data_IF_245803871701
#
_entry.id   IF_245803871701
#
_cell.length_a   1.000
_cell.length_b   1.000
_cell.length_c   1.000
_cell.angle_alpha   90.00
_cell.angle_beta   90.00
_cell.angle_gamma   90.00
#
_symmetry.space_group_name_H-M   'P 1'
#
loop_
_entity.id
_entity.type
_entity.pdbx_description
1 polymer ?
#
# COMPACT_ATOMS: atom_id res chain seq x y z
N UNK A 1 1.42 -4.03 26.97
CA UNK A 1 1.20 -3.51 25.64
C UNK A 1 1.56 -4.47 24.38
N UNK A 2 0.26 -5.33 23.89
CA UNK A 2 0.81 -6.13 22.87
C UNK A 2 1.99 -5.69 21.51
N UNK A 3 1.90 -4.48 21.28
CA UNK A 3 2.85 -3.93 20.56
C UNK A 3 4.26 -4.05 20.67
N UNK A 4 4.37 -3.68 22.03
CA UNK A 4 5.70 -3.63 22.38
C UNK A 4 6.55 -5.00 22.56
N UNK A 5 5.33 -6.34 22.97
CA UNK A 5 6.21 -7.86 23.24
C UNK A 5 6.61 -8.18 21.80
N UNK A 6 5.44 -7.93 20.99
CA UNK A 6 5.63 -8.32 19.34
C UNK A 6 7.34 -7.91 18.86
N UNK A 7 7.17 -6.28 18.99
CA UNK A 7 8.45 -5.60 18.61
C UNK A 7 9.59 -5.96 19.16
N UNK A 8 9.70 -6.22 20.47
CA UNK A 8 10.93 -7.51 20.94
C UNK A 8 10.74 -9.01 20.70
N UNK A 9 9.93 -9.51 19.89
CA UNK A 9 10.14 -11.08 19.77
C UNK A 9 10.38 -10.74 18.51
N UNK A 10 9.80 -9.98 17.63
CA UNK A 10 10.29 -9.65 16.06
C UNK A 10 11.63 -8.72 15.74
N UNK A 11 12.10 -8.16 16.48
CA UNK A 11 13.16 -7.74 16.50
C UNK A 11 13.01 -6.13 16.09
N UNK A 12 11.76 -5.02 15.94
CA UNK A 12 11.52 -3.91 15.55
C UNK A 12 12.01 -3.54 16.54
N UNK A 13 12.87 -2.37 16.03
CA UNK A 13 13.29 -1.19 16.92
C UNK A 13 12.02 -0.19 17.66
N UNK A 14 12.33 0.65 18.15
CA UNK A 14 11.04 0.67 19.07
C UNK A 14 10.79 2.47 18.34
N UNK A 15 9.41 2.35 18.10
CA UNK A 15 9.13 3.56 17.38
C UNK A 15 7.76 3.88 17.93
N UNK A 16 8.09 5.55 18.12
CA UNK A 16 7.20 6.30 18.92
C UNK A 16 5.82 6.44 18.09
N UNK A 17 5.70 6.58 17.11
CA UNK A 17 4.74 6.69 15.84
C UNK A 17 3.89 5.58 15.77
N UNK A 18 4.39 4.60 15.64
CA UNK A 18 3.48 3.09 15.75
C UNK A 18 2.79 2.96 16.93
N UNK A 19 3.57 3.46 18.21
CA UNK A 19 2.80 3.41 19.62
C UNK A 19 1.73 4.42 19.55
N UNK A 20 1.71 5.89 18.72
CA UNK A 20 0.93 6.40 19.27
C UNK A 20 -0.56 5.67 18.06
N UNK A 21 -0.17 5.66 16.98
CA UNK A 21 -1.11 4.70 16.08
C UNK A 21 -1.86 3.31 16.69
N UNK A 22 -0.97 2.69 18.00
CA UNK A 22 -2.09 1.58 18.41
C UNK A 22 -3.10 2.08 19.60
N UNK A 23 -2.93 3.59 19.90
CA UNK A 23 -3.69 3.75 20.88
C UNK A 23 -4.86 4.67 20.27
N UNK A 24 -5.09 5.18 19.32
CA UNK A 24 -6.03 6.26 18.49
C UNK A 24 -6.84 5.50 17.25
N UNK A 25 -7.89 5.59 16.76
CA UNK A 25 -8.49 5.14 16.13
C UNK A 25 -7.79 6.21 14.27
N UNK A 26 -7.89 4.91 13.82
CA UNK A 26 -7.14 5.02 12.01
C UNK A 26 -8.27 6.35 11.67
N UNK A 27 -8.27 7.92 11.97
CA UNK A 27 -9.32 8.65 11.38
C UNK A 27 -8.41 10.00 10.88
N UNK A 28 -8.02 9.92 9.85
CA UNK A 28 -7.04 10.72 8.78
C UNK A 28 -7.15 12.26 9.44
N UNK A 29 -8.95 13.04 9.46
CA UNK A 29 -9.14 14.15 10.05
C UNK A 29 -8.65 14.25 11.31
N UNK A 30 -8.83 12.95 12.21
CA UNK A 30 -8.51 13.10 13.95
C UNK A 30 -7.00 13.64 13.41
N UNK A 31 -6.34 12.46 13.30
CA UNK A 31 -4.60 12.68 12.98
C UNK A 31 -4.35 13.60 12.44
N UNK A 32 -4.64 14.54 11.16
CA UNK A 32 -4.35 15.90 11.11
C UNK A 32 -3.98 17.04 12.40
N UNK A 33 -5.30 17.35 13.24
CA UNK A 33 -5.28 18.00 14.61
C UNK A 33 -4.55 17.54 15.41
N UNK A 34 -4.00 16.08 15.59
CA UNK A 34 -3.60 15.54 16.48
C UNK A 34 -2.04 16.10 16.43
N UNK A 35 -1.84 15.58 14.96
CA UNK A 35 -0.07 16.13 14.42
C UNK A 35 0.28 17.72 14.63
N UNK A 36 -1.14 18.47 14.39
CA UNK A 36 -0.58 19.95 14.75
C UNK A 36 -0.35 20.68 16.03
N UNK A 37 -1.07 19.51 17.00
CA UNK A 37 -1.78 19.59 18.71
C UNK A 37 -0.02 19.21 18.75
N UNK A 38 0.71 18.03 18.73
CA UNK A 38 1.86 18.04 18.66
C UNK A 38 3.02 18.39 18.17
N UNK A 39 2.79 19.26 17.50
CA UNK A 39 3.57 19.97 16.55
C UNK A 39 4.53 18.72 16.03
N UNK A 40 4.17 17.88 15.71
CA UNK A 40 4.91 16.72 14.34
C UNK A 40 4.84 17.11 13.63
N UNK A 41 6.85 17.07 12.82
CA UNK A 41 7.01 17.01 11.76
C UNK A 41 6.12 17.06 10.09
N UNK A 42 6.41 17.60 9.12
CA UNK A 42 5.85 16.75 7.95
C UNK A 42 5.50 15.52 8.13
N UNK A 43 6.37 14.95 7.92
CA UNK A 43 7.19 13.56 7.12
C UNK A 43 6.14 12.67 8.79
N UNK A 44 6.28 13.13 10.13
CA UNK A 44 5.62 12.28 10.64
C UNK A 44 3.99 12.61 10.59
N UNK A 45 3.43 13.94 10.62
CA UNK A 45 2.27 13.62 9.75
C UNK A 45 1.44 13.34 9.00
N UNK A 46 2.41 13.23 7.60
CA UNK A 46 1.96 12.42 6.48
C UNK A 46 2.21 10.93 6.78
N UNK A 47 2.81 10.23 7.60
CA UNK A 47 2.80 8.95 8.14
C UNK A 47 1.39 8.67 9.00
N UNK A 48 1.37 9.54 10.26
CA UNK A 48 -0.44 9.05 10.62
C UNK A 48 -1.11 9.20 9.39
N UNK A 49 -1.00 10.16 8.47
CA UNK A 49 -2.50 10.45 7.48
C UNK A 49 -2.35 8.97 6.49
N UNK A 50 -1.54 9.01 6.02
CA UNK A 50 -1.30 7.66 5.37
C UNK A 50 -1.93 6.29 5.85
N UNK A 51 -1.13 5.92 7.57
CA UNK A 51 -1.72 4.75 7.93
C UNK A 51 -3.23 4.86 8.49
N UNK A 52 -4.08 6.49 8.60
CA UNK A 52 -5.11 6.46 8.69
C UNK A 52 -5.93 6.14 7.50
N UNK A 53 -5.23 6.49 6.65
CA UNK A 53 -5.57 6.54 4.89
C UNK A 53 -5.76 4.39 4.51
N UNK A 54 -4.75 3.97 5.04
CA UNK A 54 -4.23 2.62 4.54
C UNK A 54 -5.78 2.10 5.28
N UNK A 55 -6.57 1.26 4.14
CA UNK A 55 -7.50 0.48 4.07
C UNK A 55 -6.81 -0.74 5.17
N UNK A 56 -7.70 -1.58 5.47
CA UNK A 56 -7.41 -2.98 6.29
C UNK A 56 -7.15 -3.54 5.72
N UNK A 57 -6.12 -4.58 5.94
CA UNK A 57 -5.51 -5.63 5.27
C UNK A 57 -6.11 -6.87 5.74
N UNK A 58 -6.86 -7.70 5.38
CA UNK A 58 -6.91 -9.12 6.06
C UNK A 58 -6.04 -10.32 6.46
N UNK A 59 -5.88 -10.81 6.69
CA UNK A 59 -4.91 -11.64 6.50
C UNK A 59 -4.46 -13.22 5.70
N UNK A 60 -6.06 -13.42 5.31
CA UNK A 60 -6.04 -14.18 3.71
C UNK A 60 -5.76 -13.56 2.66
N UNK A 61 -5.36 -12.12 2.87
CA UNK A 61 -5.26 -11.19 1.35
C UNK A 61 -3.90 -11.80 0.99
N UNK A 62 -4.22 -11.86 -0.23
CA UNK A 62 -2.83 -12.34 -1.35
C UNK A 62 -1.66 -11.64 -1.31
N UNK A 63 -0.58 -11.90 -2.04
CA UNK A 63 0.83 -10.84 -2.28
C UNK A 63 0.71 -10.16 -3.57
N UNK A 64 -0.01 -10.16 -4.28
CA UNK A 64 -0.44 -9.87 -5.72
C UNK A 64 -1.82 -8.59 -5.17
N UNK A 65 -2.94 -9.07 -4.72
CA UNK A 65 -3.61 -8.18 -3.75
C UNK A 65 -3.26 -6.87 -3.39
N UNK A 66 -2.08 -7.54 -1.99
CA UNK A 66 -1.49 -6.36 -1.69
C UNK A 66 -0.71 -5.46 -2.18
N UNK A 67 0.05 -6.34 -3.24
CA UNK A 67 0.76 -5.15 -4.12
C UNK A 67 0.22 -4.09 -5.10
N UNK A 68 -1.03 -4.36 -5.27
CA UNK A 68 -1.91 -3.62 -6.10
C UNK A 68 -2.39 -2.47 -5.03
N UNK A 69 -2.65 -2.75 -3.48
CA UNK A 69 -2.73 -1.67 -2.28
C UNK A 69 -1.16 -0.65 -2.35
N UNK A 70 -0.60 -1.53 -2.26
CA UNK A 70 0.52 -0.48 -2.15
C UNK A 70 0.95 -0.06 -2.83
N UNK A 71 0.89 -0.05 -4.49
CA UNK A 71 0.40 0.80 -5.84
C UNK A 71 0.44 1.94 -5.55
N UNK A 72 -0.95 1.73 -5.60
CA UNK A 72 -1.69 2.58 -5.05
C UNK A 72 -1.96 3.75 -3.75
N UNK A 73 -1.20 3.03 -2.81
CA UNK A 73 -1.17 3.92 -1.46
C UNK A 73 0.04 3.92 -1.10
N UNK A 74 0.59 4.45 0.49
CA UNK A 74 1.65 4.87 0.86
C UNK A 74 2.01 3.42 1.66
N UNK A 75 3.21 3.20 1.16
CA UNK A 75 4.00 1.58 1.38
C UNK A 75 3.90 1.58 3.28
N UNK A 76 4.23 2.53 3.90
CA UNK A 76 4.96 3.11 5.21
C UNK A 76 3.42 3.12 6.15
N UNK A 77 2.13 3.28 5.29
CA UNK A 77 1.00 3.18 6.40
C UNK A 77 0.38 1.56 5.98
N UNK A 78 0.64 1.11 5.07
CA UNK A 78 0.07 -0.45 5.27
C UNK A 78 1.48 -1.26 6.48
N UNK A 79 2.69 -0.96 5.86
CA UNK A 79 3.37 -1.75 7.10
C UNK A 79 2.97 -1.35 8.55
N UNK A 80 2.44 0.12 8.81
CA UNK A 80 2.01 0.06 10.07
C UNK A 80 0.79 -0.64 10.25
N UNK A 81 -0.47 -0.77 9.69
CA UNK A 81 -1.51 -1.30 9.84
C UNK A 81 -0.79 -3.15 10.19
N UNK A 82 -0.07 -3.49 9.20
CA UNK A 82 0.28 -4.55 9.16
C UNK A 82 0.93 -5.12 10.81
N UNK A 83 1.81 -4.21 11.30
CA UNK A 83 2.32 -4.63 12.44
C UNK A 83 1.70 -4.05 13.88
N UNK A 84 0.69 -3.46 13.66
CA UNK A 84 -0.57 -3.29 14.99
C UNK A 84 -1.45 -4.74 14.73
N UNK A 85 -2.19 -5.37 13.72
CA UNK A 85 -2.77 -6.43 13.02
C UNK A 85 -2.22 -7.33 13.64
N UNK A 86 -0.67 -7.50 13.24
CA UNK A 86 0.45 -8.42 13.44
C UNK A 86 0.22 -8.62 15.33
N UNK A 87 0.59 -7.35 15.91
CA UNK A 87 0.48 -7.76 17.19
C UNK A 87 -0.38 -8.38 17.76
N UNK A 88 -1.83 -7.28 17.72
CA UNK A 88 -3.08 -7.78 18.03
C UNK A 88 -3.14 -9.64 18.21
N UNK A 89 -3.03 -9.66 16.56
CA UNK A 89 -3.29 -11.74 16.56
C UNK A 89 -2.35 -12.24 17.51
N UNK A 90 -1.36 -11.83 17.27
CA UNK A 90 -0.06 -12.36 18.27
C UNK A 90 -0.41 -12.48 19.87
N UNK A 91 -1.24 -11.42 20.39
CA UNK A 91 -1.66 -11.66 22.01
C UNK A 91 -2.90 -12.31 22.09
N UNK A 92 -3.75 -12.69 20.68
CA UNK A 92 -4.92 -13.41 20.96
C UNK A 92 -4.15 -14.79 21.01
N UNK A 93 -3.22 -15.17 19.81
CA UNK A 93 -2.99 -16.90 19.30
C UNK A 93 -2.16 -17.28 20.84
N UNK A 94 -1.97 -16.63 21.94
CA UNK A 94 -1.93 -17.61 23.31
C UNK A 94 -3.36 -18.76 23.64
N UNK A 95 -4.40 -18.30 23.27
CA UNK A 95 -5.32 -18.92 23.84
C UNK A 95 -6.50 -19.32 22.62
N UNK A 96 -5.74 -18.76 21.32
CA UNK A 96 -6.91 -19.03 20.08
C UNK A 96 -6.06 -19.30 18.97
N UNK A 97 -6.57 -20.73 18.28
CA UNK A 97 -5.73 -21.16 17.49
C UNK A 97 -6.10 -20.70 15.65
N UNK A 98 -7.28 -19.91 15.72
CA UNK A 98 -7.55 -19.23 14.73
C UNK A 98 -6.71 -17.58 14.56
N UNK A 99 -7.02 -17.36 15.45
CA UNK A 99 -5.36 -16.02 16.32
C UNK A 99 -4.34 -16.60 15.69
N UNK A 100 -3.45 -17.67 15.97
CA UNK A 100 -2.32 -18.07 15.35
C UNK A 100 -2.46 -17.93 13.83
N UNK A 101 -3.50 -18.29 13.21
CA UNK A 101 -3.14 -19.34 11.71
C UNK A 101 -3.29 -17.31 11.17
N UNK A 102 -4.34 -16.15 11.74
CA UNK A 102 -3.91 -15.09 11.20
C UNK A 102 -3.02 -14.40 11.58
N UNK A 103 -2.32 -14.53 12.79
CA UNK A 103 -0.73 -14.20 13.06
C UNK A 103 0.27 -14.61 11.60
N UNK A 104 0.31 -15.89 11.56
CA UNK A 104 1.08 -15.93 10.12
C UNK A 104 0.69 -15.19 9.02
N UNK A 105 -0.69 -14.93 8.39
CA UNK A 105 -1.25 -14.36 7.95
C UNK A 105 -0.46 -12.88 7.13
N UNK A 106 -0.44 -12.47 8.57
CA UNK A 106 -0.19 -11.05 8.93
C UNK A 106 1.45 -10.56 8.79
N UNK A 107 2.31 -12.15 9.38
CA UNK A 107 3.79 -12.13 9.19
C UNK A 107 4.00 -12.04 8.16
N UNK A 108 3.16 -12.87 7.00
CA UNK A 108 3.62 -13.26 5.75
C UNK A 108 3.43 -12.03 5.01
N UNK A 109 2.42 -10.96 4.68
CA UNK A 109 2.20 -10.05 4.20
C UNK A 109 3.12 -8.48 4.81
N UNK A 110 3.06 -8.53 6.14
CA UNK A 110 4.74 -7.53 6.60
C UNK A 110 5.75 -8.03 5.89
N UNK A 111 5.99 -9.05 5.90
CA UNK A 111 7.43 -9.60 5.16
C UNK A 111 7.45 -9.57 4.01
N UNK A 112 6.72 -9.65 2.91
CA UNK A 112 5.87 -8.94 1.86
C UNK A 112 6.07 -7.47 1.51
N UNK A 113 5.43 -6.92 2.49
CA UNK A 113 5.33 -4.89 1.88
C UNK A 113 6.57 -4.65 2.59
N UNK A 114 7.39 -5.07 3.58
CA UNK A 114 8.72 -4.80 4.05
C UNK A 114 9.87 -4.60 2.92
N UNK A 115 9.65 -5.37 1.86
CA UNK A 115 10.62 -5.73 0.79
C UNK A 115 9.94 -5.35 -0.33
N UNK A 116 8.81 -4.64 -0.70
CA UNK A 116 7.98 -4.68 -1.94
C UNK A 116 8.44 -3.46 -2.47
N UNK A 117 9.32 -3.64 -4.17
CA UNK A 117 9.78 -1.96 -4.49
C UNK A 117 8.82 -1.77 -5.53
N UNK A 118 8.33 -0.57 -5.45
CA UNK A 118 7.11 -0.42 -6.63
C UNK A 118 7.37 -0.38 -7.81
N UNK A 119 6.87 -1.08 -8.87
CA UNK A 119 6.93 -1.32 -10.35
C UNK A 119 6.93 0.09 -10.92
N UNK A 120 7.81 0.54 -11.58
CA UNK A 120 7.52 1.66 -12.80
C UNK A 120 6.69 1.16 -13.71
N UNK A 121 5.70 1.76 -14.20
CA UNK A 121 4.65 2.00 -15.42
C UNK A 121 5.67 1.92 -16.58
N UNK A 122 5.53 0.93 -17.97
CA UNK A 122 6.81 1.15 -18.35
C UNK A 122 6.06 2.17 -19.77
N UNK A 123 5.16 2.55 -20.07
CA UNK A 123 5.11 3.41 -21.24
C UNK A 123 4.61 5.34 -20.20
N UNK A 124 4.91 6.42 -21.23
CA UNK A 124 5.26 7.60 -20.91
C UNK A 124 4.54 8.00 -22.15
N UNK A 125 3.90 9.07 -21.79
CA UNK A 125 3.18 10.11 -23.06
C UNK A 125 3.82 10.28 -24.73
N UNK A 126 5.04 10.08 -24.38
CA UNK A 126 6.21 10.19 -25.79
C UNK A 126 5.68 9.02 -26.95
N UNK A 127 5.16 7.67 -26.16
CA UNK A 127 5.38 6.67 -26.63
C UNK A 127 3.66 6.45 -27.25
N UNK A 128 2.71 7.32 -26.48
CA UNK A 128 1.42 7.03 -27.53
C UNK A 128 1.74 8.58 -28.80
N UNK A 129 2.39 9.18 -28.48
CA UNK A 129 2.59 10.37 -29.41
C UNK A 129 3.28 9.51 -30.61
N UNK A 130 4.11 9.05 -30.66
CA UNK A 130 4.79 8.34 -31.14
C UNK A 130 4.36 6.97 -32.06
N UNK A 131 2.98 6.56 -32.06
CA UNK A 131 1.77 6.22 -32.49
C UNK A 131 1.24 6.88 -33.07
N UNK A 132 0.94 8.20 -33.03
CA UNK A 132 0.21 9.01 -34.09
C UNK A 132 -0.64 9.97 -33.59
N UNK A 133 -0.69 9.85 -31.79
CA UNK A 133 -1.74 10.47 -30.63
C UNK A 133 -1.55 12.30 -30.67
N UNK A 134 -2.69 12.68 -30.94
CA UNK A 134 -2.21 14.21 -30.75
C UNK A 134 -2.22 14.61 -29.02
N UNK A 135 -0.89 15.43 -28.54
CA UNK A 135 -1.05 15.61 -27.18
C UNK A 135 -2.32 16.40 -26.64
N UNK A 136 -2.95 15.60 -25.18
CA UNK A 136 -4.40 16.48 -24.91
C UNK A 136 -4.90 15.60 -24.02
N UNK A 137 -5.69 15.69 -23.20
CA UNK A 137 -6.57 15.28 -22.11
C UNK A 137 -6.86 13.68 -22.48
N UNK A 138 -7.28 13.53 -23.72
CA UNK A 138 -7.82 12.09 -23.98
C UNK A 138 -6.63 11.42 -23.81
N UNK A 139 -4.96 11.58 -24.07
CA UNK A 139 -4.05 10.89 -24.23
C UNK A 139 -3.89 10.67 -22.84
N UNK A 140 -3.98 11.40 -21.48
CA UNK A 140 -3.80 10.98 -20.45
C UNK A 140 -4.53 10.57 -20.03
N UNK A 141 -5.92 10.20 -20.16
CA UNK A 141 -6.76 9.25 -19.92
C UNK A 141 -6.97 7.84 -20.32
N UNK A 142 -5.71 7.67 -21.51
CA UNK A 142 -5.79 6.16 -21.74
C UNK A 142 -4.61 6.21 -21.52
N UNK A 143 -3.73 6.63 -20.96
CA UNK A 143 -2.29 6.56 -20.26
C UNK A 143 -3.02 5.76 -19.01
N UNK A 144 -3.82 6.59 -18.36
CA UNK A 144 -4.21 6.10 -16.78
C UNK A 144 -4.98 4.71 -16.85
N UNK A 145 -5.39 4.25 -18.00
CA UNK A 145 -6.68 3.28 -18.32
C UNK A 145 -5.31 2.15 -18.32
N UNK A 146 -4.68 2.34 -19.07
CA UNK A 146 -3.48 1.12 -19.55
C UNK A 146 -2.65 1.17 -18.07
N UNK A 147 -2.47 2.24 -17.45
CA UNK A 147 -1.73 2.02 -15.97
C UNK A 147 -2.78 1.39 -15.09
N UNK A 148 -3.72 1.55 -14.83
CA UNK A 148 -4.83 0.68 -13.93
C UNK A 148 -5.35 -0.85 -14.74
N UNK A 149 -4.95 -1.32 -16.13
CA UNK A 149 -5.31 -2.08 -16.22
C UNK A 149 -3.72 -3.07 -16.32
N UNK A 150 -2.60 -3.14 -16.32
CA UNK A 150 -1.64 -3.12 -15.97
C UNK A 150 -1.05 -3.54 -14.50
N UNK A 151 -1.72 -2.87 -13.75
CA UNK A 151 -1.69 -2.85 -12.15
C UNK A 151 -2.44 -4.22 -11.86
N UNK A 152 -3.88 -4.23 -12.56
CA UNK A 152 -4.99 -5.44 -12.25
C UNK A 152 -4.29 -6.35 -12.81
N UNK A 153 -3.88 -6.98 -14.37
CA UNK A 153 -3.19 -8.02 -14.26
C UNK A 153 -1.62 -8.19 -13.77
N UNK A 154 -1.71 -7.80 -12.60
CA UNK A 154 -0.41 -7.74 -11.78
C UNK A 154 1.28 -7.59 -11.98
N UNK A 155 1.06 -6.24 -12.71
CA UNK A 155 2.20 -5.94 -13.36
C UNK A 155 2.68 -6.60 -14.21
N UNK A 156 2.17 -7.77 -15.15
CA UNK A 156 2.81 -8.27 -16.18
C UNK A 156 2.86 -7.71 -17.32
N UNK A 157 2.21 -7.60 -17.74
CA UNK A 157 2.47 -6.82 -18.73
C UNK A 157 3.52 -6.18 -19.39
N UNK A 158 4.01 -6.62 -20.18
CA UNK A 158 5.62 -5.69 -20.73
C UNK A 158 5.18 -4.37 -21.14
N UNK A 159 6.05 -3.65 -21.96
CA UNK A 159 6.14 -2.68 -22.68
C UNK A 159 5.53 -2.44 -23.75
N UNK A 160 5.83 -3.57 -24.99
CA UNK A 160 5.50 -3.86 -26.15
C UNK A 160 3.64 -4.58 -26.05
N UNK A 161 3.71 -5.14 -25.13
CA UNK A 161 2.04 -5.72 -24.38
C UNK A 161 1.17 -4.35 -24.83
N UNK A 162 2.01 -3.59 -23.47
CA UNK A 162 0.82 -2.35 -23.39
C UNK A 162 1.15 -1.69 -24.87
N UNK A 163 2.25 -1.12 -25.47
CA UNK A 163 2.21 -0.29 -26.67
C UNK A 163 1.16 -0.96 -27.41
N UNK A 164 0.68 -2.03 -28.15
CA UNK A 164 -0.15 -2.80 -28.45
C UNK A 164 -1.33 -2.15 -27.98
N UNK A 165 -2.00 -2.30 -27.00
CA UNK A 165 -2.86 -2.12 -26.18
C UNK A 165 -3.03 -0.84 -26.79
N UNK A 166 -2.40 0.03 -26.34
CA UNK A 166 -2.53 1.48 -26.50
C UNK A 166 -2.92 1.87 -28.19
N UNK A 167 -2.35 1.38 -29.24
CA UNK A 167 -2.72 1.31 -30.16
C UNK A 167 -3.97 0.75 -30.28
N UNK A 168 -4.45 -0.28 -30.11
CA UNK A 168 -5.83 -0.38 -30.01
C UNK A 168 -6.62 0.78 -29.43
N UNK A 169 -6.47 1.04 -27.98
CA UNK A 169 -7.59 2.05 -27.54
C UNK A 169 -7.22 3.77 -28.61
N UNK A 170 -6.29 3.82 -29.23
CA UNK A 170 -6.43 5.01 -30.22
C UNK A 170 -7.16 4.98 -31.33
N UNK A 171 -7.03 3.40 -31.71
CA UNK A 171 -8.33 3.70 -33.15
C UNK A 171 -9.97 3.33 -32.52
N UNK A 172 -10.28 3.20 -31.26
CA UNK A 172 -11.44 3.44 -30.44
C UNK A 172 -12.06 4.06 -30.18
N UNK A 173 -11.42 5.29 -29.93
CA UNK A 173 -11.73 6.76 -29.56
C UNK A 173 -11.35 7.72 -30.57
#
# INVERSE_FOLDING_TARGET
HGLAKAGKDLGWAPDPLLRLEAIVPPDAARMKTLAERLKLSTAEADRLRHWALATAVEPKTTEGELAKRLYRGDRQGFVDRLRLSLAAARMRAVEDNEALLEAGGFSRLLGFATKWEKPLFPLKGADLTALGATPGPKLGEILRNLEAEWVEAGFAPDRDALLKRAAEALQAG
#
